data_IF_886385713931
#
_entry.id   IF_886385713931
#
_cell.length_a   1.000
_cell.length_b   1.000
_cell.length_c   1.000
_cell.angle_alpha   90.00
_cell.angle_beta   90.00
_cell.angle_gamma   90.00
#
_symmetry.space_group_name_H-M   'P 1'
#
loop_
_entity.id
_entity.type
_entity.pdbx_description
1 polymer ?
#
# COMPACT_ATOMS: atom_id res chain seq x y z
N UNK A 1 1.15 16.87 -6.59
CA UNK A 1 1.44 18.12 -6.33
C UNK A 1 2.37 18.50 -7.91
N UNK A 2 1.89 19.47 -7.92
CA UNK A 2 2.63 20.31 -9.37
C UNK A 2 3.68 21.18 -9.12
N UNK A 3 4.59 21.06 -9.95
CA UNK A 3 5.79 22.20 -9.84
C UNK A 3 6.06 23.47 -10.12
N UNK A 4 6.12 24.13 -9.45
CA UNK A 4 6.49 25.95 -9.48
C UNK A 4 7.00 26.44 -10.60
N UNK A 5 6.05 27.06 -11.21
CA UNK A 5 7.48 27.51 -12.74
C UNK A 5 7.58 26.46 -13.38
N UNK A 6 6.93 25.48 -14.01
CA UNK A 6 6.79 24.37 -15.12
C UNK A 6 5.43 24.14 -15.52
N UNK A 7 5.07 24.50 -15.79
CA UNK A 7 3.68 24.17 -16.21
C UNK A 7 3.64 23.20 -17.76
N UNK A 8 4.22 23.35 -17.88
CA UNK A 8 4.58 22.10 -19.50
C UNK A 8 4.80 21.02 -18.95
N UNK A 9 5.58 20.40 -18.02
CA UNK A 9 5.95 19.49 -17.44
C UNK A 9 4.70 18.83 -16.56
N UNK A 10 3.71 19.96 -15.83
CA UNK A 10 2.67 19.91 -15.04
C UNK A 10 1.82 19.08 -16.15
N UNK A 11 1.81 20.05 -17.08
CA UNK A 11 0.21 19.89 -18.16
C UNK A 11 1.01 17.87 -18.76
N UNK A 12 2.08 17.71 -19.17
CA UNK A 12 1.96 16.25 -19.46
C UNK A 12 2.30 15.29 -18.49
N UNK A 13 2.15 15.40 -17.37
CA UNK A 13 2.17 14.88 -15.78
C UNK A 13 0.49 14.39 -15.55
N UNK A 14 -0.06 15.35 -16.06
CA UNK A 14 -1.32 15.16 -15.83
C UNK A 14 -1.96 14.47 -16.64
N UNK A 15 -1.49 14.94 -18.20
CA UNK A 15 -2.10 13.56 -18.98
C UNK A 15 -1.39 12.10 -18.87
N UNK A 16 -0.55 12.21 -18.38
CA UNK A 16 0.38 10.93 -17.69
C UNK A 16 -0.45 9.88 -16.92
N UNK A 17 -0.94 11.05 -15.77
CA UNK A 17 -1.55 10.47 -14.97
C UNK A 17 -2.92 10.19 -15.32
N UNK A 18 -3.65 10.75 -16.59
CA UNK A 18 -5.37 10.51 -16.45
C UNK A 18 -4.98 9.29 -17.26
N UNK A 19 -4.20 8.74 -18.44
CA UNK A 19 -3.95 7.72 -19.19
C UNK A 19 -3.59 6.20 -18.54
N UNK A 20 -2.90 6.41 -17.39
CA UNK A 20 -2.40 5.86 -16.17
C UNK A 20 -2.63 5.17 -15.15
N UNK A 21 -3.25 6.27 -14.53
CA UNK A 21 -4.00 6.23 -13.04
C UNK A 21 -5.38 6.73 -13.20
N UNK A 22 -6.09 7.14 -14.17
CA UNK A 22 -7.26 7.67 -13.81
C UNK A 22 -8.53 6.41 -13.69
N UNK A 23 -9.74 6.87 -13.43
CA UNK A 23 -10.69 6.15 -13.32
C UNK A 23 -11.03 4.89 -14.54
N UNK A 24 -10.40 5.09 -15.75
CA UNK A 24 -10.18 4.67 -17.23
C UNK A 24 -9.30 4.50 -17.75
N UNK A 25 -8.34 4.60 -17.05
CA UNK A 25 -6.51 4.37 -17.58
C UNK A 25 -6.37 2.91 -17.71
N UNK A 26 -5.25 2.51 -17.59
CA UNK A 26 -4.69 1.14 -17.97
C UNK A 26 -4.81 0.57 -16.81
N UNK A 27 -4.11 1.24 -16.02
CA UNK A 27 -3.22 0.37 -14.92
C UNK A 27 -4.42 0.27 -13.35
N UNK A 28 -5.11 1.27 -13.24
CA UNK A 28 -5.99 1.48 -12.00
C UNK A 28 -7.56 0.25 -12.45
N UNK A 29 -8.10 -0.19 -13.47
CA UNK A 29 -8.77 -0.84 -13.83
C UNK A 29 -8.40 -2.36 -13.38
N UNK A 30 -7.18 -2.59 -13.74
CA UNK A 30 -6.59 -4.13 -13.03
C UNK A 30 -6.20 -3.91 -11.87
N UNK A 31 -6.21 -3.03 -11.28
CA UNK A 31 -5.49 -2.94 -9.63
C UNK A 31 -7.18 -3.30 -9.17
N UNK A 32 -8.28 -2.59 -9.38
CA UNK A 32 -9.06 -2.65 -8.95
C UNK A 32 -10.21 -4.21 -8.92
N UNK A 33 -9.81 -4.75 -10.14
CA UNK A 33 -10.04 -6.40 -10.04
C UNK A 33 -9.39 -6.71 -9.17
N UNK A 34 -8.42 -6.55 -8.95
CA UNK A 34 -7.68 -7.64 -7.94
C UNK A 34 -7.79 -7.00 -6.66
N UNK A 35 -8.11 -6.08 -6.35
CA UNK A 35 -8.63 -5.89 -4.91
C UNK A 35 -10.33 -6.21 -4.51
N UNK A 36 -10.74 -6.27 -6.02
CA UNK A 36 -12.22 -6.77 -5.24
C UNK A 36 -12.48 -8.06 -5.03
N UNK A 37 -11.49 -9.08 -6.07
CA UNK A 37 -10.73 -10.58 -5.97
C UNK A 37 -10.49 -10.94 -4.62
N UNK A 38 -9.58 -9.82 -4.03
CA UNK A 38 -8.91 -10.44 -2.83
C UNK A 38 -10.06 -10.64 -1.90
N UNK A 39 -10.81 -9.27 -1.63
CA UNK A 39 -11.96 -8.75 -0.64
C UNK A 39 -12.82 -10.07 -1.25
N UNK A 40 -13.07 -10.63 -1.63
CA UNK A 40 -14.26 -12.03 -2.51
C UNK A 40 -12.97 -13.22 -1.62
N UNK A 41 -12.34 -13.31 -2.37
CA UNK A 41 -11.09 -14.80 -1.32
C UNK A 41 -11.23 -14.22 0.37
N UNK A 42 -11.28 -13.16 0.62
CA UNK A 42 -11.56 -13.20 1.96
C UNK A 42 -12.43 -13.41 2.81
N UNK A 43 -13.50 -13.36 2.48
CA UNK A 43 -14.43 -13.77 2.50
C UNK A 43 -14.87 -16.04 3.00
N UNK A 44 -13.60 -16.55 2.33
CA UNK A 44 -13.64 -17.95 2.59
C UNK A 44 -13.14 -18.02 4.24
N UNK A 45 -12.69 -17.01 4.85
CA UNK A 45 -11.85 -17.13 6.06
C UNK A 45 -11.06 -18.12 6.45
N UNK A 46 -10.60 -18.51 5.28
CA UNK A 46 -8.96 -20.13 5.40
C UNK A 46 -8.46 -20.16 4.51
N UNK A 47 -7.22 -20.02 4.77
CA UNK A 47 -6.72 -19.60 5.49
C UNK A 47 -7.11 -18.50 6.86
N UNK A 48 -6.51 -18.55 7.85
CA UNK A 48 -7.03 -17.42 9.47
C UNK A 48 -6.24 -16.33 9.03
N UNK A 49 -4.87 -16.19 8.14
CA UNK A 49 -4.00 -15.54 8.39
C UNK A 49 -3.74 -15.17 6.77
N UNK A 50 -3.11 -14.19 6.89
CA UNK A 50 -2.25 -13.60 5.51
C UNK A 50 -0.47 -13.65 5.92
N UNK A 51 -0.27 -14.11 4.48
CA UNK A 51 1.42 -14.49 4.35
C UNK A 51 2.32 -13.06 4.17
N UNK A 52 3.00 -12.48 5.39
CA UNK A 52 3.70 -11.67 4.95
C UNK A 52 4.98 -11.45 5.06
N UNK A 53 5.68 -12.99 4.68
CA UNK A 53 6.77 -13.24 5.33
C UNK A 53 8.03 -12.67 4.50
N UNK A 54 7.44 -12.02 2.77
CA UNK A 54 8.62 -12.05 2.00
C UNK A 54 9.88 -10.86 2.24
N UNK A 55 10.48 -11.56 2.35
CA UNK A 55 11.88 -10.11 2.50
C UNK A 55 12.17 -10.28 4.32
N UNK A 56 11.95 -10.42 5.01
CA UNK A 56 11.90 -10.94 6.91
C UNK A 56 13.41 -11.18 6.91
N UNK A 57 14.50 -11.87 6.02
CA UNK A 57 15.62 -12.54 6.56
C UNK A 57 16.49 -11.39 5.90
N UNK A 58 15.44 -10.29 5.36
CA UNK A 58 16.83 -9.50 4.30
C UNK A 58 16.73 -7.71 5.38
N UNK A 59 15.79 -7.46 6.21
CA UNK A 59 15.55 -6.32 6.89
C UNK A 59 17.23 -6.15 7.76
N UNK A 60 17.27 -4.66 7.45
CA UNK A 60 18.16 -4.55 8.44
C UNK A 60 17.93 -2.88 8.88
N UNK A 61 18.89 -2.33 9.52
CA UNK A 61 18.28 -0.82 10.68
C UNK A 61 19.07 0.14 9.95
N UNK A 62 18.52 0.90 9.44
CA UNK A 62 19.73 2.38 9.02
C UNK A 62 18.66 3.72 9.38
N UNK A 63 19.36 4.58 10.35
CA UNK A 63 18.56 5.74 10.94
C UNK A 63 17.50 5.14 11.35
N UNK A 64 17.49 4.48 11.87
CA UNK A 64 16.16 4.23 12.91
C UNK A 64 15.09 2.89 12.23
N UNK A 65 15.01 3.04 10.63
CA UNK A 65 14.09 2.52 10.13
C UNK A 65 14.34 1.34 9.64
N UNK A 66 13.67 0.18 9.71
CA UNK A 66 13.99 -0.91 9.40
C UNK A 66 13.82 -0.87 7.34
N UNK A 67 14.40 -1.20 7.10
CA UNK A 67 14.83 -1.45 5.76
C UNK A 67 15.17 -2.84 5.30
N UNK A 68 14.62 -2.66 3.66
CA UNK A 68 14.70 -3.84 3.29
C UNK A 68 14.47 -3.74 1.05
N UNK A 69 14.87 -4.85 0.57
CA UNK A 69 14.66 -4.48 -0.66
C UNK A 69 13.29 -4.16 -1.18
N UNK A 70 13.01 -3.36 -2.43
CA UNK A 70 12.16 -2.61 -2.87
C UNK A 70 10.95 -3.62 -3.20
N UNK A 71 11.49 -4.50 -3.08
CA UNK A 71 9.88 -5.93 -3.68
C UNK A 71 9.41 -6.41 -1.97
N UNK A 72 10.06 -6.29 -1.00
CA UNK A 72 9.74 -6.71 0.58
C UNK A 72 8.35 -6.22 0.77
N UNK A 73 7.93 -6.79 1.99
CA UNK A 73 6.81 -6.45 2.49
C UNK A 73 6.48 -5.94 4.04
N UNK A 74 8.18 -5.37 4.22
CA UNK A 74 8.72 -4.73 5.30
C UNK A 74 7.64 -3.27 5.33
N UNK A 75 6.71 -2.66 4.55
CA UNK A 75 6.26 -1.93 4.09
C UNK A 75 4.81 -2.29 5.15
N UNK A 76 4.30 -3.21 4.92
CA UNK A 76 3.28 -3.98 4.73
C UNK A 76 2.53 -3.87 6.01
N UNK A 77 4.17 -4.93 6.91
CA UNK A 77 4.34 -5.84 7.81
C UNK A 77 4.01 -4.22 8.92
N UNK A 78 4.88 -3.06 8.31
CA UNK A 78 5.22 -1.82 9.16
C UNK A 78 3.59 -1.44 9.48
N UNK A 79 3.03 -1.10 8.31
CA UNK A 79 2.20 -0.57 7.91
C UNK A 79 0.65 -1.14 9.39
N UNK A 80 0.32 -3.02 9.57
CA UNK A 80 -0.42 -3.36 9.95
C UNK A 80 0.07 -3.58 11.27
N UNK A 81 1.44 -3.55 11.97
CA UNK A 81 2.22 -2.93 13.20
C UNK A 81 1.09 -1.93 13.91
N UNK A 82 1.21 -0.79 12.85
CA UNK A 82 0.55 1.01 13.41
C UNK A 82 -1.00 0.54 13.36
N UNK A 83 -1.39 0.12 12.51
CA UNK A 83 -2.75 -0.19 12.61
C UNK A 83 -3.28 -0.89 13.95
N UNK A 84 -2.81 -2.08 14.18
CA UNK A 84 -3.06 -3.33 15.48
C UNK A 84 -3.17 -2.01 16.35
N UNK A 85 -1.83 -1.20 16.54
CA UNK A 85 -1.93 -0.62 17.89
C UNK A 85 -3.22 0.06 18.23
N UNK A 86 -3.59 1.53 16.71
CA UNK A 86 -4.32 1.81 16.49
C UNK A 86 -5.54 1.69 17.35
N UNK A 87 -6.37 0.72 16.26
CA UNK A 87 -7.38 0.12 17.26
C UNK A 87 -7.82 -0.82 18.56
N UNK A 88 -6.14 -1.20 18.74
CA UNK A 88 -5.90 -1.45 20.75
C UNK A 88 -6.41 -0.30 21.55
N UNK A 89 -5.68 0.87 21.03
CA UNK A 89 -5.89 2.18 21.60
C UNK A 89 -7.13 2.52 21.91
N UNK A 90 -7.97 2.19 20.58
CA UNK A 90 -9.12 2.70 20.80
C UNK A 90 -10.32 1.88 21.44
N UNK A 91 -9.92 0.42 21.55
CA UNK A 91 -10.86 -0.31 22.41
C UNK A 91 -10.81 -0.17 23.83
N UNK A 92 -9.45 0.08 24.37
CA UNK A 92 -9.06 0.77 25.51
C UNK A 92 -9.38 2.04 25.98
N UNK A 93 -10.16 3.19 25.14
CA UNK A 93 -10.71 3.97 25.42
C UNK A 93 -11.76 3.98 25.92
N UNK A 94 -12.73 2.82 25.27
CA UNK A 94 -14.07 2.76 25.40
C UNK A 94 -14.43 1.53 26.68
N UNK A 95 -13.54 1.26 26.59
CA UNK A 95 -13.45 -0.02 28.47
C UNK A 95 -13.07 1.20 29.55
#
# INVERSE_FOLDING_TARGET
MLLKGAPEVNQRAIHQTEGAVGPGSFLIPEDVIIAERNQAGLAAQQPEWMDLSRGLHREYQDDGLTVSHMSDETVNRAFYRRYKTAMQRDLRAVT
#
